data_IF_427435468216
#
_entry.id   IF_427435468216
#
_cell.length_a   1.000
_cell.length_b   1.000
_cell.length_c   1.000
_cell.angle_alpha   90.00
_cell.angle_beta   90.00
_cell.angle_gamma   90.00
#
_symmetry.space_group_name_H-M   'P 1'
#
loop_
_entity.id
_entity.type
_entity.pdbx_description
1 polymer ?
#
# COMPACT_ATOMS: atom_id res chain seq x y z
N UNK A 1 13.36 -13.60 11.66
CA UNK A 1 14.11 -12.50 12.12
C UNK A 1 14.35 -11.27 11.36
N UNK A 2 14.71 -11.66 10.59
CA UNK A 2 14.86 -10.11 9.06
C UNK A 2 14.09 -9.76 8.32
N UNK A 3 12.91 -10.28 8.08
CA UNK A 3 11.89 -10.25 6.88
C UNK A 3 10.80 -9.12 7.74
N UNK A 4 10.80 -9.28 9.08
CA UNK A 4 10.10 -8.11 9.65
C UNK A 4 10.69 -6.98 10.18
N UNK A 5 11.87 -7.05 10.37
CA UNK A 5 12.69 -6.06 10.38
C UNK A 5 13.12 -5.33 8.52
N UNK A 6 12.48 -6.16 7.30
CA UNK A 6 12.75 -5.07 6.05
C UNK A 6 11.13 -4.65 5.94
N UNK A 7 10.01 -5.40 6.37
CA UNK A 7 8.95 -4.49 6.50
C UNK A 7 8.30 -3.17 7.13
N UNK A 8 8.89 -3.82 8.65
CA UNK A 8 9.53 -2.35 9.82
C UNK A 8 10.43 -0.98 9.33
N UNK A 9 11.48 -2.15 8.64
CA UNK A 9 12.51 -1.02 8.25
C UNK A 9 11.50 -0.29 6.50
N UNK A 10 11.39 -1.02 5.84
CA UNK A 10 11.02 -0.50 4.41
C UNK A 10 9.61 1.05 4.87
N UNK A 11 9.02 0.51 5.87
CA UNK A 11 7.76 1.87 6.59
C UNK A 11 8.70 2.65 7.29
N UNK A 12 9.83 2.14 8.34
CA UNK A 12 10.62 3.05 9.34
C UNK A 12 11.93 3.75 8.75
N UNK A 13 11.87 3.38 7.37
CA UNK A 13 13.19 4.34 7.00
C UNK A 13 12.29 6.06 6.37
N UNK A 14 11.12 6.37 6.84
CA UNK A 14 10.54 7.26 7.00
C UNK A 14 10.77 8.37 8.30
N UNK A 15 11.21 8.29 8.70
CA UNK A 15 11.88 9.78 10.03
C UNK A 15 10.76 9.85 11.02
N UNK A 16 10.93 9.79 12.36
CA UNK A 16 10.32 10.43 13.77
C UNK A 16 9.84 12.19 13.08
N UNK A 17 8.88 12.43 13.98
CA UNK A 17 8.02 13.67 13.90
C UNK A 17 6.80 13.43 13.44
N UNK A 18 5.49 14.31 14.36
CA UNK A 18 4.33 13.62 13.62
C UNK A 18 3.68 12.59 13.17
N UNK A 19 2.43 12.16 13.74
CA UNK A 19 1.97 10.72 13.25
C UNK A 19 2.86 10.46 11.62
N UNK A 20 3.21 9.17 11.49
CA UNK A 20 3.35 9.57 10.13
C UNK A 20 2.52 9.18 9.03
N UNK A 21 2.78 10.00 7.91
CA UNK A 21 1.30 10.02 7.31
C UNK A 21 1.49 8.40 6.35
N UNK A 22 0.82 7.84 6.47
CA UNK A 22 0.15 6.47 6.34
C UNK A 22 0.65 6.69 4.44
N UNK A 23 0.71 5.90 3.56
CA UNK A 23 1.08 5.79 1.77
C UNK A 23 0.19 5.86 1.46
N UNK A 24 -1.61 5.83 1.82
CA UNK A 24 -2.75 6.24 1.18
C UNK A 24 -2.86 7.77 1.83
N UNK A 25 -2.94 8.23 2.82
CA UNK A 25 -2.89 9.65 2.89
C UNK A 25 -2.14 9.93 2.80
N UNK A 26 -0.84 9.97 1.94
CA UNK A 26 0.71 10.61 1.27
C UNK A 26 0.22 10.79 -0.15
N UNK A 27 -0.81 9.82 -0.97
CA UNK A 27 -1.13 9.97 -2.41
C UNK A 27 -1.98 10.82 -2.48
N UNK A 28 -3.56 11.04 -1.46
CA UNK A 28 -4.67 11.78 -1.79
C UNK A 28 -3.73 12.88 -1.62
N UNK A 29 -3.35 12.88 -0.34
CA UNK A 29 -2.57 14.67 -0.16
C UNK A 29 -1.91 14.96 -1.28
N UNK A 30 -1.48 14.06 -1.91
CA UNK A 30 -0.39 14.60 -3.19
C UNK A 30 -1.55 14.95 -4.46
N UNK A 31 -2.77 13.94 -4.37
CA UNK A 31 -3.48 14.16 -5.44
C UNK A 31 -4.32 15.88 -5.85
N UNK A 32 -4.39 16.00 -4.02
CA UNK A 32 -4.87 17.44 -4.08
C UNK A 32 -3.95 18.71 -4.50
N UNK A 33 -2.89 17.81 -4.34
CA UNK A 33 -1.60 19.07 -5.54
C UNK A 33 -1.75 18.89 -7.02
N UNK A 34 -2.19 18.15 -7.64
CA UNK A 34 -2.14 17.98 -8.93
C UNK A 34 -2.76 19.52 -9.69
N UNK A 35 -1.62 19.84 -10.86
CA UNK A 35 -0.79 19.05 -11.83
C UNK A 35 0.84 18.97 -11.18
N UNK A 36 1.06 19.27 -10.39
CA UNK A 36 2.07 19.95 -9.72
C UNK A 36 3.17 18.65 -8.96
N UNK A 37 2.03 17.84 -8.19
CA UNK A 37 2.86 16.57 -7.64
C UNK A 37 2.88 15.44 -8.98
N UNK A 38 1.90 15.45 -9.67
CA UNK A 38 2.29 14.30 -10.45
C UNK A 38 3.29 13.59 -10.53
N UNK A 39 4.40 13.87 -10.73
CA UNK A 39 6.18 13.37 -11.02
C UNK A 39 6.02 12.46 -9.24
N UNK A 40 5.99 12.78 -8.13
CA UNK A 40 5.65 12.43 -6.98
C UNK A 40 4.87 11.16 -6.82
N UNK A 41 3.36 11.37 -7.73
CA UNK A 41 2.39 10.49 -7.64
C UNK A 41 2.98 9.22 -7.96
N UNK A 42 3.34 9.40 -9.58
CA UNK A 42 4.34 8.38 -10.22
C UNK A 42 5.55 7.86 -9.35
N UNK A 43 6.00 8.55 -8.62
CA UNK A 43 7.27 7.69 -7.93
C UNK A 43 6.49 6.97 -6.58
N UNK A 44 5.54 6.80 -6.57
CA UNK A 44 4.24 6.49 -5.23
C UNK A 44 4.06 5.07 -6.07
N UNK A 45 3.67 5.04 -7.00
CA UNK A 45 3.10 3.83 -7.88
C UNK A 45 4.07 2.98 -7.98
N UNK A 46 5.44 3.33 -8.84
CA UNK A 46 6.58 2.99 -8.95
C UNK A 46 7.14 2.05 -7.62
N UNK A 47 7.02 2.72 -6.44
CA UNK A 47 7.16 2.11 -4.88
C UNK A 47 6.33 1.34 -4.87
N UNK A 48 5.13 1.62 -4.78
CA UNK A 48 4.21 0.23 -4.82
C UNK A 48 4.25 -1.14 -5.59
N UNK A 49 4.63 -0.63 -7.04
CA UNK A 49 5.00 -1.35 -7.54
C UNK A 49 6.33 -2.68 -7.31
N UNK A 50 7.33 -2.01 -7.02
CA UNK A 50 8.70 -2.90 -6.23
C UNK A 50 7.71 -3.45 -4.98
N UNK A 51 7.23 -2.81 -4.16
CA UNK A 51 6.94 -4.00 -3.08
C UNK A 51 6.14 -5.14 -3.78
N UNK A 52 5.17 -4.79 -4.80
CA UNK A 52 4.25 -6.40 -5.35
C UNK A 52 5.88 -7.58 -5.55
N UNK A 53 6.84 -6.70 -6.40
CA UNK A 53 7.88 -7.70 -7.36
C UNK A 53 8.09 -7.82 -6.31
N UNK A 54 8.95 -7.44 -5.10
CA UNK A 54 9.50 -7.90 -3.66
C UNK A 54 8.57 -9.18 -2.54
N UNK A 55 7.38 -9.13 -2.84
CA UNK A 55 6.88 -10.32 -1.79
C UNK A 55 6.96 -11.77 -2.51
N UNK A 56 7.89 -12.10 -1.22
CA UNK A 56 8.35 -13.49 -0.82
C UNK A 56 7.04 -14.72 -0.90
N UNK A 57 7.83 -15.75 -0.98
CA UNK A 57 7.25 -16.84 -1.44
C UNK A 57 6.46 -17.18 0.15
N UNK A 58 5.15 -17.96 0.29
CA UNK A 58 4.32 -17.78 1.44
C UNK A 58 4.88 -19.47 1.95
N UNK A 59 5.02 -19.23 3.26
CA UNK A 59 5.32 -20.99 3.83
C UNK A 59 4.37 -21.69 4.02
N UNK A 60 3.23 -21.11 4.38
CA UNK A 60 2.28 -21.55 4.81
C UNK A 60 1.15 -21.07 3.64
N UNK A 61 -0.43 -22.16 3.67
CA UNK A 61 -1.72 -21.98 2.66
C UNK A 61 -2.29 -20.35 3.39
N UNK A 62 -2.22 -19.92 4.72
CA UNK A 62 -2.52 -19.43 5.42
C UNK A 62 -1.84 -18.13 4.82
N UNK A 63 -0.47 -17.46 4.91
CA UNK A 63 0.49 -16.84 4.42
C UNK A 63 0.18 -16.49 2.98
N UNK A 64 -0.08 -17.71 1.99
CA UNK A 64 -0.19 -17.45 1.06
C UNK A 64 -1.62 -16.77 0.55
N UNK A 65 -2.58 -16.93 1.56
CA UNK A 65 -4.06 -16.01 1.15
C UNK A 65 -3.84 -14.57 1.96
N UNK A 66 -3.09 -14.81 2.82
CA UNK A 66 -2.55 -12.72 3.04
C UNK A 66 -1.94 -12.62 2.11
N UNK A 67 -1.27 -12.57 1.19
CA UNK A 67 -0.33 -12.19 0.16
C UNK A 67 -1.07 -11.91 -0.98
N UNK A 68 -2.16 -13.15 -1.40
CA UNK A 68 -2.72 -12.44 -2.02
C UNK A 68 -3.61 -11.21 -1.96
N UNK A 69 -4.12 -11.28 -0.97
CA UNK A 69 -5.46 -10.03 -0.35
C UNK A 69 -4.13 -8.96 -0.30
N UNK A 70 -2.72 -9.00 -0.12
CA UNK A 70 -1.62 -7.75 0.32
C UNK A 70 -1.62 -7.40 -1.71
N UNK A 71 -1.63 -8.03 -2.62
CA UNK A 71 -1.01 -8.18 -3.73
C UNK A 71 -2.89 -7.06 -4.41
N UNK A 72 -3.82 -7.35 -4.21
CA UNK A 72 -4.89 -7.27 -4.97
C UNK A 72 -4.77 -6.02 -4.08
N UNK A 73 -4.65 -5.49 -2.98
CA UNK A 73 -4.38 -4.04 -2.04
C UNK A 73 -3.75 -3.10 -2.87
N UNK A 74 -2.40 -3.55 -3.49
CA UNK A 74 -1.63 -2.90 -3.82
C UNK A 74 -1.82 -2.64 -5.45
N UNK A 75 -2.20 -4.01 -6.51
CA UNK A 75 -2.79 -3.50 -7.98
C UNK A 75 -3.79 -2.30 -7.57
N UNK A 76 -4.54 -2.61 -6.49
CA UNK A 76 -5.67 -1.62 -6.28
C UNK A 76 -4.75 -0.02 -6.13
N UNK A 77 -4.23 -0.18 -5.26
CA UNK A 77 -3.12 1.40 -4.83
C UNK A 77 -2.72 1.76 -6.28
N UNK A 78 -2.28 0.98 -6.69
CA UNK A 78 -1.39 1.63 -8.59
C UNK A 78 -2.62 1.82 -9.37
N UNK A 79 -3.37 1.10 -9.81
CA UNK A 79 -4.77 1.54 -10.27
C UNK A 79 -5.38 2.58 -9.90
N UNK A 80 -5.72 3.01 -8.92
CA UNK A 80 -5.86 4.40 -8.13
C UNK A 80 -4.78 5.70 -8.46
N UNK A 81 -3.70 5.37 -8.14
CA UNK A 81 -2.73 6.51 -8.39
C UNK A 81 -2.87 6.86 -10.16
N UNK A 82 -2.86 5.64 -10.71
CA UNK A 82 -2.56 6.27 -12.49
C UNK A 82 -4.19 6.10 -12.74
N UNK A 83 -5.47 6.36 -11.94
CA UNK A 83 -6.58 6.88 -12.58
C UNK A 83 -6.67 8.28 -11.98
N UNK A 84 -5.71 9.14 -10.75
CA UNK A 84 -5.84 10.21 -10.40
C UNK A 84 -4.78 11.13 -11.64
N UNK A 85 -3.54 10.20 -11.93
CA UNK A 85 -3.02 10.93 -13.01
C UNK A 85 -3.90 11.38 -14.42
N UNK A 86 -4.36 10.49 -14.33
CA UNK A 86 -5.24 10.40 -15.76
C UNK A 86 -6.76 10.65 -16.05
N UNK A 87 -6.99 11.34 -14.96
CA UNK A 87 -8.66 11.43 -14.91
C UNK A 87 -8.48 12.86 -15.40
N UNK A 88 -9.87 12.30 -17.01
CA UNK A 88 -9.98 13.59 -17.61
C UNK A 88 -11.24 14.02 -16.73
N UNK A 89 -12.00 13.66 -16.27
CA UNK A 89 -13.60 14.02 -15.65
C UNK A 89 -13.44 13.55 -14.03
N UNK A 90 -14.24 14.87 -13.57
CA UNK A 90 -14.36 14.55 -12.16
C UNK A 90 -14.87 13.33 -11.57
N UNK A 91 -15.61 12.86 -12.30
CA UNK A 91 -16.05 11.42 -12.00
C UNK A 91 -14.81 10.30 -11.83
N UNK A 92 -13.94 10.11 -12.36
CA UNK A 92 -12.92 9.47 -12.44
C UNK A 92 -11.73 9.68 -11.76
N UNK A 93 -11.76 10.91 -10.92
CA UNK A 93 -10.68 11.34 -9.72
C UNK A 93 -11.76 10.97 -8.77
N UNK A 94 -12.67 11.75 -8.73
CA UNK A 94 -13.26 10.89 -7.19
C UNK A 94 -13.24 9.31 -6.98
N UNK A 95 -13.63 8.45 -8.03
CA UNK A 95 -13.31 7.30 -8.01
C UNK A 95 -12.13 6.20 -7.68
N UNK A 96 -10.94 7.55 -8.17
CA UNK A 96 -10.08 7.15 -7.70
C UNK A 96 -9.22 7.41 -5.93
N UNK A 97 -10.17 8.86 -5.67
CA UNK A 97 -9.82 9.01 -4.28
C UNK A 97 -10.46 8.00 -3.81
N UNK A 98 -11.74 7.67 -4.00
CA UNK A 98 -12.61 6.42 -3.43
C UNK A 98 -11.87 5.03 -2.51
N UNK A 99 -11.43 4.50 -4.54
CA UNK A 99 -10.36 3.48 -4.03
C UNK A 99 -9.08 3.59 -3.52
N UNK A 100 -8.13 4.57 -3.11
CA UNK A 100 -7.32 4.62 -2.37
C UNK A 100 -7.78 5.03 -1.03
N UNK A 101 -9.19 5.23 -0.33
CA UNK A 101 -9.77 5.25 1.08
C UNK A 101 -10.06 3.80 1.42
N UNK A 102 -10.09 3.04 0.22
CA UNK A 102 -10.67 1.92 0.45
C UNK A 102 -9.70 1.05 0.62
N UNK A 103 -8.60 0.63 0.01
CA UNK A 103 -7.20 0.13 0.43
C UNK A 103 -6.70 0.37 1.34
N UNK A 104 -6.48 1.72 1.48
CA UNK A 104 -6.13 1.82 2.84
C UNK A 104 -6.42 1.18 4.24
N UNK A 105 -8.09 0.81 4.15
CA UNK A 105 -9.30 0.24 5.66
C UNK A 105 -8.69 -1.11 5.08
N UNK A 106 -8.51 -1.49 3.96
CA UNK A 106 -8.06 -3.12 3.70
C UNK A 106 -6.94 -3.35 4.15
N UNK A 107 -5.70 -2.73 4.04
CA UNK A 107 -4.71 -2.59 4.20
C UNK A 107 -4.67 -2.73 6.10
N UNK A 108 -4.85 -1.82 6.51
CA UNK A 108 -4.66 -1.82 7.84
C UNK A 108 -5.98 -2.92 8.69
N UNK A 109 -7.23 -3.52 7.58
CA UNK A 109 -7.53 -4.62 8.06
C UNK A 109 -6.97 -5.81 8.34
N UNK A 110 -5.86 -5.98 7.05
CA UNK A 110 -5.13 -7.33 6.62
C UNK A 110 -3.76 -7.44 7.84
N UNK A 111 -3.25 -5.78 7.99
CA UNK A 111 -2.34 -5.48 9.25
C UNK A 111 -2.32 -6.13 10.56
N UNK A 112 -3.99 -5.98 10.85
CA UNK A 112 -4.58 -6.49 11.90
C UNK A 112 -4.90 -8.08 12.06
N UNK A 113 -4.85 -8.14 10.91
CA UNK A 113 -5.17 -9.76 11.05
C UNK A 113 -3.74 -10.60 10.83
N UNK A 114 -2.92 -10.20 10.21
CA UNK A 114 -1.54 -10.58 9.71
C UNK A 114 -0.93 -10.83 11.53
N UNK A 115 -0.87 -9.32 12.01
CA UNK A 115 -0.58 -9.33 13.67
C UNK A 115 -0.86 -10.72 14.59
N UNK A 116 -2.01 -10.72 14.47
CA UNK A 116 -2.77 -11.48 15.08
C UNK A 116 -2.61 -12.86 14.75
N UNK A 117 -2.46 -13.24 13.33
CA UNK A 117 -2.37 -14.77 12.92
C UNK A 117 -0.67 -15.24 13.02
N UNK A 118 0.18 -14.47 13.11
CA UNK A 118 2.18 -14.14 13.45
C UNK A 118 2.46 -14.80 14.73
N UNK A 119 1.27 -14.20 15.90
CA UNK A 119 1.07 -14.90 17.48
C UNK A 119 0.92 -15.99 17.39
N UNK A 120 0.05 -16.81 16.40
CA UNK A 120 0.12 -18.13 16.51
C UNK A 120 0.97 -19.25 16.08
N UNK A 121 1.51 -19.00 14.68
CA UNK A 121 2.25 -19.47 13.81
C UNK A 121 3.30 -18.71 12.88
N UNK A 122 4.18 -19.00 12.61
CA UNK A 122 4.86 -18.27 11.65
C UNK A 122 4.39 -19.38 9.77
N UNK A 123 4.02 -17.36 9.34
CA UNK A 123 3.22 -17.44 8.35
C UNK A 123 4.41 -17.58 7.11
N UNK A 124 5.26 -17.27 6.47
CA UNK A 124 6.25 -16.87 5.92
C UNK A 124 7.85 -17.64 6.19
N UNK A 125 8.54 -17.42 5.25
CA UNK A 125 9.83 -18.59 5.30
C UNK A 125 11.15 -17.75 5.84
#
# INVERSE_FOLDING_TARGET
MLALNQLAQAYETSVETAPAESPSEKVLRLAMDLPASAPTLEQEALRVERLLEQMEEPATEEGAAFLDQLAEIFENQIDAIYGLLNAEEQDDFDWSCAMLVQTHSQLSDLEERLENAQDTQPLFA
#
